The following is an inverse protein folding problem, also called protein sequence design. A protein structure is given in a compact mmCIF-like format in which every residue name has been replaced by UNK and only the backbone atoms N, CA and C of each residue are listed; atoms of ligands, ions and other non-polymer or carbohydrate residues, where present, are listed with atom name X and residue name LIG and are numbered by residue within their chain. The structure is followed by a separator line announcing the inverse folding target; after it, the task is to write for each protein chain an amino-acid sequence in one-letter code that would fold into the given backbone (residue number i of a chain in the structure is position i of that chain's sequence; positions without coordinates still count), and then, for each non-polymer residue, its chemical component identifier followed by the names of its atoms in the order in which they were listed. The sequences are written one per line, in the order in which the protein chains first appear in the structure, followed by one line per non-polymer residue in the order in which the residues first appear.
data_IF_655919172984
#
_entry.id   IF_655919172984
#
_cell.length_a   1.000
_cell.length_b   1.000
_cell.length_c   1.000
_cell.angle_alpha   90.00
_cell.angle_beta   90.00
_cell.angle_gamma   90.00
#
_symmetry.space_group_name_H-M   'P 1'
#
loop_
_entity.id
_entity.type
_entity.pdbx_description
1 polymer ?
#
# COMPACT_ATOMS: atom_id res chain seq x y z
N UNK A 1 -8.14 -21.20 -10.42
CA UNK A 1 -8.20 -20.23 -11.62
C UNK A 1 -6.36 -20.08 -11.82
N UNK A 2 -6.05 -19.22 -12.51
CA UNK A 2 -4.56 -19.12 -13.34
C UNK A 2 -4.46 -17.86 -12.43
N UNK A 3 -4.76 -16.94 -11.71
CA UNK A 3 -4.04 -15.89 -10.80
C UNK A 3 -3.38 -15.90 -9.71
N UNK A 4 -3.55 -17.36 -9.21
CA UNK A 4 -3.37 -17.35 -7.73
C UNK A 4 -2.00 -18.67 -8.34
N UNK A 5 -1.38 -19.23 -9.27
CA UNK A 5 -0.86 -19.89 -9.35
C UNK A 5 1.47 -19.34 -9.15
N UNK A 6 2.01 -19.84 -8.42
CA UNK A 6 3.54 -19.55 -8.42
C UNK A 6 4.19 -20.43 -9.37
N UNK A 7 4.14 -19.24 -10.65
CA UNK A 7 4.76 -20.62 -11.58
C UNK A 7 6.48 -20.33 -11.65
N UNK A 8 6.81 -19.64 -11.07
CA UNK A 8 8.26 -19.78 -11.10
C UNK A 8 8.90 -19.93 -9.66
N UNK A 9 9.97 -20.63 -9.10
CA UNK A 9 10.45 -21.27 -7.65
C UNK A 9 11.09 -20.36 -6.95
N UNK A 10 11.76 -19.14 -7.44
CA UNK A 10 12.47 -18.36 -6.99
C UNK A 10 11.88 -16.57 -7.22
N UNK A 11 11.78 -16.79 -6.19
CA UNK A 11 11.31 -15.05 -5.50
C UNK A 11 9.35 -15.07 -5.24
N UNK A 12 9.08 -14.19 -4.93
CA UNK A 12 7.61 -14.07 -4.59
C UNK A 12 6.80 -14.21 -5.78
N UNK A 13 5.67 -14.74 -5.91
CA UNK A 13 5.04 -15.05 -6.94
C UNK A 13 4.35 -13.54 -7.57
N UNK A 14 3.84 -13.66 -8.63
CA UNK A 14 3.52 -11.76 -9.33
C UNK A 14 2.24 -11.83 -8.93
N UNK A 15 1.86 -10.53 -8.57
CA UNK A 15 0.78 -10.42 -8.38
C UNK A 15 0.04 -9.89 -10.01
N UNK A 16 -1.14 -10.23 -10.07
CA UNK A 16 -2.38 -9.92 -11.27
C UNK A 16 -2.96 -9.07 -10.88
N UNK A 17 -3.31 -7.41 -11.74
CA UNK A 17 -4.27 -6.23 -11.56
C UNK A 17 -5.66 -6.84 -12.64
N UNK A 18 -6.72 -6.81 -12.28
CA UNK A 18 -7.95 -6.78 -12.86
C UNK A 18 -8.17 -5.19 -13.02
N UNK A 19 -7.98 -4.91 -14.21
CA UNK A 19 -8.50 -3.17 -14.09
C UNK A 19 -9.98 -3.37 -14.90
N UNK A 20 -11.00 -2.77 -13.82
CA UNK A 20 -12.43 -2.60 -14.25
C UNK A 20 -12.66 -1.12 -15.12
N UNK A 21 -12.33 -0.14 -14.41
CA UNK A 21 -13.01 1.15 -14.54
C UNK A 21 -11.65 2.02 -13.93
N UNK A 22 -11.70 2.86 -14.71
CA UNK A 22 -11.41 4.54 -14.61
C UNK A 22 -11.61 5.79 -15.14
N UNK A 23 -11.70 6.79 -14.09
CA UNK A 23 -11.82 8.09 -15.22
C UNK A 23 -11.15 9.30 -14.82
N UNK A 24 -10.80 10.66 -14.19
CA UNK A 24 -10.38 11.44 -13.78
C UNK A 24 -10.30 11.65 -12.21
N UNK A 25 -11.56 10.95 -12.03
CA UNK A 25 -12.39 11.01 -10.35
C UNK A 25 -12.02 10.11 -9.75
N UNK A 26 -12.09 8.70 -10.32
CA UNK A 26 -11.74 7.47 -9.70
C UNK A 26 -11.79 6.37 -10.66
N UNK A 27 -10.81 5.59 -10.12
CA UNK A 27 -10.63 3.97 -10.68
C UNK A 27 -10.81 2.92 -9.72
N UNK A 28 -11.24 1.92 -10.25
CA UNK A 28 -10.76 0.64 -9.32
C UNK A 28 -10.87 -0.94 -9.95
N UNK A 29 -10.21 -1.63 -9.22
CA UNK A 29 -9.73 -2.43 -9.85
C UNK A 29 -9.71 -3.80 -8.94
N UNK A 30 -9.39 -5.36 -9.02
CA UNK A 30 -9.15 -6.03 -8.18
C UNK A 30 -7.49 -6.77 -8.17
N UNK A 31 -6.75 -6.99 -7.15
CA UNK A 31 -5.22 -7.03 -6.90
C UNK A 31 -5.51 -8.74 -6.45
N UNK A 32 -5.11 -9.80 -7.73
CA UNK A 32 -5.18 -11.04 -6.57
C UNK A 32 -3.71 -11.91 -6.88
N UNK A 33 -3.29 -11.66 -5.24
CA UNK A 33 -2.18 -12.00 -4.91
C UNK A 33 -2.05 -13.97 -4.40
N UNK A 34 -1.00 -14.65 -5.18
CA UNK A 34 -0.93 -15.46 -4.80
C UNK A 34 -0.37 -15.69 -2.99
N UNK A 35 -0.11 -16.85 -2.74
CA UNK A 35 0.32 -17.01 -1.54
C UNK A 35 1.91 -16.69 -1.23
N UNK A 36 2.15 -15.75 -0.80
CA UNK A 36 3.52 -15.23 -0.37
C UNK A 36 3.70 -14.07 -1.02
N UNK A 37 2.61 -13.38 -2.46
CA UNK A 37 2.80 -12.11 -3.04
C UNK A 37 2.83 -10.86 -2.25
N UNK A 38 3.61 -10.29 -2.81
CA UNK A 38 3.78 -8.77 -2.06
C UNK A 38 3.51 -7.84 -2.92
N UNK A 39 3.01 -6.80 -2.20
CA UNK A 39 2.41 -5.44 -2.54
C UNK A 39 3.29 -4.51 -2.00
N UNK A 40 4.90 -4.41 -2.80
CA UNK A 40 5.27 -3.55 -1.65
C UNK A 40 5.28 -2.15 -0.56
N UNK A 41 5.80 -1.75 -0.12
CA UNK A 41 5.48 -0.48 0.78
C UNK A 41 5.88 0.60 -0.53
N UNK A 42 4.34 1.70 -0.86
CA UNK A 42 4.39 2.54 -1.66
C UNK A 42 3.24 3.22 -1.01
N UNK A 43 3.03 4.73 -1.40
CA UNK A 43 2.31 5.50 -1.16
C UNK A 43 1.50 5.83 -1.94
N UNK A 44 0.15 7.04 -1.47
CA UNK A 44 -0.64 7.00 -2.50
C UNK A 44 -1.24 8.75 -2.34
N UNK A 45 -0.23 9.70 -2.85
CA UNK A 45 -0.25 10.96 -3.31
C UNK A 45 -1.11 11.40 -3.14
N UNK A 46 -2.05 12.40 -2.49
CA UNK A 46 -3.18 13.17 -2.80
C UNK A 46 -4.78 12.20 -2.65
N UNK A 47 -4.35 11.00 -2.51
CA UNK A 47 -5.58 9.86 -2.63
C UNK A 47 -6.07 9.87 -1.36
N UNK A 48 -7.41 9.37 -1.46
CA UNK A 48 -8.07 8.40 -0.87
C UNK A 48 -8.54 7.36 -1.59
N UNK A 49 -8.23 5.92 -0.48
CA UNK A 49 -8.22 4.42 -1.11
C UNK A 49 -9.18 3.98 -0.42
N UNK A 50 -10.58 2.78 -0.78
CA UNK A 50 -11.21 2.48 -0.28
C UNK A 50 -10.52 0.60 -0.51
N UNK A 51 -10.10 -0.46 0.46
CA UNK A 51 -9.36 -1.33 0.39
C UNK A 51 -10.25 -2.53 1.17
N UNK A 52 -11.02 -3.53 0.36
CA UNK A 52 -11.51 -4.70 0.61
C UNK A 52 -11.34 -6.07 0.30
N UNK A 53 -10.80 -6.63 1.03
CA UNK A 53 -10.42 -8.32 1.08
C UNK A 53 -11.77 -8.97 0.30
N UNK A 54 -11.81 -9.68 -0.40
CA UNK A 54 -13.16 -10.06 -0.67
C UNK A 54 -13.01 -11.69 -0.42
N UNK A 55 -11.83 -12.44 -0.70
CA UNK A 55 -11.24 -13.68 0.27
C UNK A 55 -9.67 -13.81 0.32
N UNK A 56 -9.87 -14.94 0.71
CA UNK A 56 -8.01 -15.14 1.81
C UNK A 56 -7.58 -14.12 3.00
N UNK A 57 -6.54 -14.19 3.21
CA UNK A 57 -5.86 -13.32 4.03
C UNK A 57 -4.57 -12.86 4.05
N UNK A 58 -4.52 -11.80 4.45
CA UNK A 58 -3.00 -10.77 4.27
C UNK A 58 -2.40 -10.40 5.58
N UNK A 59 -1.49 -9.95 5.37
CA UNK A 59 -0.78 -9.14 6.71
C UNK A 59 -0.66 -6.90 5.90
N UNK A 60 -1.17 -6.41 6.85
CA UNK A 60 -1.15 -5.04 6.25
C UNK A 60 -0.26 -4.13 7.04
N UNK A 61 0.62 -4.00 6.58
CA UNK A 61 1.28 -3.18 7.32
C UNK A 61 1.17 -1.95 6.57
N UNK A 62 1.28 -0.39 7.52
CA UNK A 62 0.61 0.59 7.08
C UNK A 62 1.24 1.99 8.04
N UNK A 63 1.87 3.06 7.42
CA UNK A 63 1.83 4.20 8.35
C UNK A 63 1.77 5.45 7.35
N UNK A 64 1.81 6.37 8.26
CA UNK A 64 1.50 8.01 7.79
C UNK A 64 2.79 8.80 8.39
N UNK A 65 3.36 9.36 7.51
CA UNK A 65 4.29 10.08 7.69
C UNK A 65 4.21 11.06 9.52
N UNK A 66 5.51 10.60 10.18
CA UNK A 66 5.53 11.83 11.19
C UNK A 66 5.16 13.57 11.19
N UNK A 67 4.38 13.93 11.80
CA UNK A 67 4.37 15.29 11.93
C UNK A 67 5.40 15.71 13.13
N UNK A 68 5.86 17.19 12.81
CA UNK A 68 6.82 17.78 13.55
C UNK A 68 5.77 17.83 15.07
N UNK A 69 6.07 18.05 16.26
CA UNK A 69 5.58 18.79 17.63
C UNK A 69 5.86 20.41 17.27
N UNK A 70 4.76 20.77 17.44
CA UNK A 70 4.94 22.09 17.67
C UNK A 70 6.01 22.86 18.50
N UNK A 71 6.13 21.78 19.80
CA UNK A 71 7.20 22.12 20.88
C UNK A 71 8.11 21.77 20.60
N UNK A 72 8.74 21.08 20.05
CA UNK A 72 9.92 20.31 19.89
C UNK A 72 11.06 20.92 18.90
N UNK A 73 11.81 21.10 19.94
CA UNK A 73 13.18 21.70 19.04
C UNK A 73 14.31 20.62 17.90
N UNK A 74 13.82 19.22 18.26
CA UNK A 74 14.68 18.54 17.64
C UNK A 74 13.33 17.90 16.25
N UNK A 75 13.93 18.63 15.23
CA UNK A 75 13.38 18.81 13.61
C UNK A 75 13.78 17.41 13.02
N UNK A 76 14.05 16.32 13.21
CA UNK A 76 14.96 15.53 12.26
C UNK A 76 14.08 14.57 11.54
N UNK A 77 12.66 15.22 10.95
CA UNK A 77 12.08 14.16 10.32
C UNK A 77 12.57 13.45 9.22
N UNK A 78 14.03 13.88 8.62
CA UNK A 78 14.13 13.18 7.86
C UNK A 78 16.09 12.72 8.29
N UNK A 79 16.73 11.87 8.53
CA UNK A 79 18.14 11.38 8.59
C UNK A 79 19.01 11.84 7.53
N UNK A 80 20.20 11.48 7.93
CA UNK A 80 21.41 12.14 6.83
C UNK A 80 21.52 11.28 5.21
N UNK A 81 20.49 10.03 5.60
CA UNK A 81 20.47 9.31 4.10
C UNK A 81 19.18 9.31 3.44
N UNK A 82 18.02 10.20 3.71
CA UNK A 82 17.30 10.95 3.04
C UNK A 82 15.87 9.99 3.17
N UNK A 83 16.46 9.30 4.33
CA UNK A 83 14.99 8.51 4.89
C UNK A 83 14.07 9.45 5.91
N UNK A 84 13.10 9.49 5.96
CA UNK A 84 11.50 10.20 5.97
C UNK A 84 11.25 9.46 7.47
N UNK A 85 10.60 9.75 8.72
CA UNK A 85 10.03 9.16 9.63
C UNK A 85 8.94 8.92 9.23
N UNK A 86 8.20 7.83 9.85
CA UNK A 86 6.43 7.09 9.63
C UNK A 86 6.41 7.10 10.98
N UNK A 87 5.14 6.84 11.30
CA UNK A 87 4.51 6.38 12.16
C UNK A 87 3.83 5.02 11.93
N UNK A 88 3.74 4.29 12.24
CA UNK A 88 3.29 2.81 12.24
C UNK A 88 1.39 3.22 12.26
N UNK A 89 0.70 3.44 11.28
CA UNK A 89 -0.71 3.08 11.39
C UNK A 89 -1.20 1.89 12.29
N UNK A 90 -1.17 0.59 10.89
CA UNK A 90 -1.44 -0.69 11.22
C UNK A 90 -0.63 -1.79 10.97
N UNK A 91 -0.31 -2.72 11.46
CA UNK A 91 0.67 -3.73 11.91
C UNK A 91 -0.30 -4.99 11.95
N UNK A 92 -1.11 -5.39 11.46
CA UNK A 92 -2.10 -6.63 11.28
C UNK A 92 -2.58 -7.65 10.09
N UNK A 93 -3.15 -8.76 10.46
CA UNK A 93 -3.59 -9.41 9.50
C UNK A 93 -5.20 -9.50 9.50
N UNK A 94 -5.52 -9.14 7.93
CA UNK A 94 -6.87 -8.61 7.59
C UNK A 94 -7.50 -9.99 6.67
N UNK A 95 -8.63 -10.21 6.77
CA UNK A 95 -9.11 -11.38 6.39
C UNK A 95 -10.97 -10.91 5.69
N UNK A 96 -11.67 -11.56 4.74
CA UNK A 96 -12.48 -11.49 3.76
C UNK A 96 -13.87 -10.60 5.00
N UNK A 97 -13.58 -11.36 6.28
CA UNK A 97 -14.37 -11.13 7.64
C UNK A 97 -14.36 -9.28 7.57
N UNK A 98 -13.09 -8.62 7.82
CA UNK A 98 -12.87 -7.59 7.96
C UNK A 98 -13.69 -6.66 7.73
N UNK A 99 -13.75 -4.95 7.80
CA UNK A 99 -14.24 -4.30 7.89
C UNK A 99 -13.24 -3.79 6.31
N UNK A 100 -14.27 -2.94 5.27
CA UNK A 100 -13.60 -2.07 4.63
C UNK A 100 -12.13 -1.04 5.02
N UNK A 101 -11.01 -1.41 4.78
CA UNK A 101 -9.88 -0.49 5.04
C UNK A 101 -9.72 0.82 4.43
N UNK A 102 -9.96 2.07 4.69
CA UNK A 102 -9.80 3.55 4.08
C UNK A 102 -8.38 3.75 4.77
N UNK A 103 -7.65 4.62 3.73
CA UNK A 103 -6.75 5.67 3.55
C UNK A 103 -7.06 7.03 2.98
N UNK A 104 -6.11 8.12 4.21
CA UNK A 104 -6.71 9.07 3.08
C UNK A 104 -5.22 9.94 2.87
N UNK A 105 -5.15 11.28 2.15
CA UNK A 105 -3.71 11.72 1.58
C UNK A 105 -2.94 11.72 2.94
N UNK A 106 -2.93 12.42 4.25
CA UNK A 106 -2.25 12.01 5.45
C UNK A 106 -2.18 11.62 6.86
N UNK A 107 -3.52 10.24 6.63
CA UNK A 107 -4.51 9.39 7.59
C UNK A 107 -4.61 8.59 7.21
N UNK A 108 -4.76 7.77 8.13
CA UNK A 108 -5.65 6.15 7.69
C UNK A 108 -4.13 5.04 6.71
N UNK A 109 -3.30 5.05 6.64
CA UNK A 109 -1.94 4.54 6.68
C UNK A 109 -2.35 4.86 4.96
N UNK A 110 -1.53 5.63 4.73
CA UNK A 110 -1.41 6.61 3.32
C UNK A 110 -0.22 6.08 2.38
N UNK A 111 0.87 5.39 3.36
CA UNK A 111 1.49 4.14 3.01
C UNK A 111 1.46 3.02 3.90
N UNK A 112 1.51 1.93 2.60
CA UNK A 112 1.17 0.41 2.97
C UNK A 112 1.77 -0.56 2.07
N UNK A 113 2.12 -1.61 2.80
CA UNK A 113 2.66 -2.93 1.83
C UNK A 113 1.42 -3.98 2.60
N UNK A 114 1.34 -4.52 1.62
CA UNK A 114 0.44 -5.98 1.69
C UNK A 114 1.58 -7.46 1.27
N UNK A 115 1.02 -8.44 2.15
CA UNK A 115 1.57 -9.48 1.84
C UNK A 115 0.60 -10.63 2.21
N UNK A 116 0.54 -11.76 1.07
CA UNK A 116 -0.43 -12.74 1.02
C UNK A 116 -0.21 -14.13 2.08
N UNK A 117 -0.68 -14.19 3.15
CA UNK A 117 -0.77 -15.10 3.89
C UNK A 117 -1.33 -16.50 3.00
N UNK A 118 -2.80 -16.42 2.37
CA UNK A 118 -2.96 -17.24 1.67
C UNK A 118 -3.09 -16.61 0.24
N UNK A 119 -3.79 -17.28 -0.78
CA UNK A 119 -4.15 -16.93 -2.08
C UNK A 119 -4.96 -16.39 -1.43
N UNK A 120 -5.35 -14.31 -2.09
CA UNK A 120 -6.19 -13.32 -1.57
C UNK A 120 -6.57 -12.34 -2.84
N UNK A 121 -7.40 -12.07 -3.09
CA UNK A 121 -7.98 -11.19 -3.71
C UNK A 121 -8.51 -9.63 -3.15
N UNK A 122 -8.01 -8.61 -3.37
CA UNK A 122 -8.59 -7.09 -2.39
C UNK A 122 -8.68 -6.23 -3.96
N UNK A 123 -9.98 -5.80 -3.28
CA UNK A 123 -10.62 -4.59 -4.39
C UNK A 123 -10.40 -2.88 -3.75
N UNK A 124 -9.82 -2.48 -4.97
CA UNK A 124 -9.66 -0.97 -4.28
C UNK A 124 -10.43 -0.30 -5.16
N UNK A 125 -10.75 0.82 -4.66
CA UNK A 125 -10.98 2.35 -5.01
C UNK A 125 -10.40 3.75 -4.76
N UNK A 126 -9.83 3.55 -5.76
CA UNK A 126 -8.95 4.74 -6.14
C UNK A 126 -9.78 6.15 -5.91
N UNK A 127 -9.52 7.44 -5.17
CA UNK A 127 -9.75 8.62 -5.57
C UNK A 127 -9.00 9.67 -5.38
N UNK A 128 -8.36 10.21 -6.49
CA UNK A 128 -8.59 9.86 -7.32
C UNK A 128 -7.57 9.21 -7.90
N UNK A 129 -7.49 8.31 -9.30
CA UNK A 129 -6.21 7.40 -9.57
C UNK A 129 -4.63 8.59 -9.53
N UNK A 130 -3.94 7.64 -9.20
CA UNK A 130 -2.20 7.95 -9.74
C UNK A 130 -2.42 8.23 -11.21
N UNK A 131 -1.47 9.53 -11.05
CA UNK A 131 -1.20 10.66 -12.57
C UNK A 131 -0.04 11.57 -12.68
N UNK A 132 0.83 10.78 -13.21
CA UNK A 132 1.93 11.25 -13.24
C UNK A 132 2.17 12.71 -13.74
N UNK A 133 1.22 13.54 -14.64
CA UNK A 133 1.14 14.94 -14.90
C UNK A 133 0.54 15.97 -14.17
N UNK A 134 -0.09 14.90 -12.76
CA UNK A 134 -0.65 15.84 -11.65
C UNK A 134 0.59 15.23 -10.55
N UNK A 135 1.58 15.03 -10.38
CA UNK A 135 2.38 14.88 -9.60
C UNK A 135 1.98 13.38 -8.57
N UNK A 136 0.94 12.58 -8.84
CA UNK A 136 0.65 11.72 -8.38
C UNK A 136 1.08 10.08 -8.56
N UNK A 137 2.53 10.06 -8.67
CA UNK A 137 3.07 9.07 -8.81
C UNK A 137 3.27 8.11 -8.20
N UNK A 138 3.22 6.82 -7.96
CA UNK A 138 3.43 5.87 -6.64
C UNK A 138 4.98 5.70 -6.83
N UNK A 139 5.70 6.09 -5.67
CA UNK A 139 6.69 6.09 -5.03
C UNK A 139 6.64 4.29 -4.07
N UNK A 140 7.63 4.15 -3.71
CA UNK A 140 8.18 2.57 -3.57
C UNK A 140 9.30 3.56 -2.36
N UNK A 141 9.18 2.36 -1.06
CA UNK A 141 10.21 2.75 0.21
C UNK A 141 10.60 1.27 0.76
N UNK A 142 11.49 1.47 1.39
CA UNK A 142 12.50 0.47 2.10
C UNK A 142 12.16 1.16 3.39
N UNK A 143 11.97 0.05 4.75
CA UNK A 143 11.87 0.49 5.91
C UNK A 143 13.00 -0.15 6.42
N UNK A 144 13.49 0.85 7.39
CA UNK A 144 14.47 0.75 8.74
C UNK A 144 14.08 1.04 10.26
N UNK A 145 14.52 0.22 11.23
CA UNK A 145 14.13 0.69 12.23
C UNK A 145 14.07 1.66 12.77
N UNK A 146 13.33 2.46 13.81
CA UNK A 146 13.77 3.81 14.26
C UNK A 146 14.06 3.24 16.03
N UNK A 147 14.99 3.70 16.05
CA UNK A 147 15.74 3.13 17.33
C UNK A 147 15.82 4.38 18.79
N UNK A 148 15.25 5.16 18.53
CA UNK A 148 14.89 6.46 19.11
C UNK A 148 13.96 6.10 20.26
N UNK A 149 14.40 6.75 21.52
CA UNK A 149 12.49 6.94 22.55
C UNK A 149 12.27 8.29 22.48
N UNK A 150 11.83 8.72 21.10
CA UNK A 150 10.63 9.65 21.33
C UNK A 150 9.69 8.78 22.05
N UNK A 151 9.67 10.27 23.10
CA UNK A 151 8.82 9.96 24.63
C UNK A 151 6.99 9.95 24.22
N UNK A 152 6.43 9.41 23.37
CA UNK A 152 5.14 8.58 23.24
C UNK A 152 5.27 6.45 22.51
N UNK A 153 3.96 6.41 22.97
CA UNK A 153 3.43 5.08 22.72
C UNK A 153 3.75 5.16 21.26
N UNK A 154 3.95 5.15 20.57
CA UNK A 154 3.97 5.22 19.14
C UNK A 154 5.04 4.58 18.60
N UNK A 155 5.05 3.39 17.80
CA UNK A 155 6.33 2.46 16.98
C UNK A 155 6.40 3.78 15.66
N UNK A 156 7.38 3.75 15.50
CA UNK A 156 7.98 4.42 14.45
C UNK A 156 9.00 3.53 13.85
N UNK A 157 9.26 4.31 12.32
CA UNK A 157 10.24 3.46 11.32
C UNK A 157 10.70 4.40 10.37
N UNK A 158 12.16 4.57 9.98
CA UNK A 158 12.59 5.00 9.27
C UNK A 158 12.08 4.66 7.77
N UNK A 159 11.33 5.51 6.39
CA UNK A 159 11.16 5.16 5.14
C UNK A 159 11.89 5.75 4.34
N UNK A 160 12.74 5.04 3.15
CA UNK A 160 13.69 5.61 2.29
C UNK A 160 13.01 5.57 1.01
N UNK A 161 12.91 6.04 0.26
CA UNK A 161 12.39 6.43 -1.35
C UNK A 161 13.52 5.21 -2.05
N UNK A 162 12.99 4.19 -2.68
CA UNK A 162 13.65 3.43 -3.41
C UNK A 162 13.31 2.91 -5.28
N UNK A 163 14.11 2.90 -5.74
CA UNK A 163 13.52 2.67 -7.09
C UNK A 163 12.84 1.29 -7.20
N UNK A 164 12.04 1.09 -8.25
CA UNK A 164 10.91 -0.10 -7.44
C UNK A 164 11.36 -1.17 -8.66
N UNK A 165 11.32 -2.48 -8.47
CA UNK A 165 11.43 -3.99 -9.48
C UNK A 165 10.71 -4.70 -9.62
N UNK A 166 9.03 -3.86 -9.25
CA UNK A 166 7.64 -4.57 -8.63
C UNK A 166 6.72 -4.34 -9.97
N UNK A 167 6.80 -5.60 -10.53
CA UNK A 167 5.62 -5.84 -11.81
C UNK A 167 4.54 -6.54 -11.39
N UNK A 168 3.70 -5.97 -11.60
CA UNK A 168 2.38 -6.88 -11.97
C UNK A 168 2.10 -7.37 -13.49
N UNK A 169 1.06 -8.51 -13.33
CA UNK A 169 0.64 -8.17 -14.69
C UNK A 169 -0.79 -7.87 -14.94
N UNK A 170 -1.45 -6.65 -15.45
CA UNK A 170 -2.07 -6.23 -15.87
C UNK A 170 -3.29 -6.85 -16.42
N UNK A 171 -4.79 -6.88 -16.68
CA UNK A 171 -5.40 -7.35 -17.13
C UNK A 171 -6.69 -6.03 -17.48
N UNK A 172 -7.00 -6.12 -17.99
CA UNK A 172 -7.86 -4.68 -18.53
C UNK A 172 -9.36 -6.17 -18.87
N UNK A 173 -10.57 -5.69 -17.96
CA UNK A 173 -12.06 -6.65 -17.78
C UNK A 173 -12.93 -5.74 -18.47
N UNK A 174 -13.79 -6.60 -19.23
CA UNK A 174 -14.56 -6.22 -20.09
C UNK A 174 -15.56 -5.41 -19.44
N UNK A 175 -16.00 -3.86 -20.14
CA UNK A 175 -17.11 -3.22 -19.59
C UNK A 175 -18.60 -3.14 -19.94
N UNK A 176 -18.92 -4.99 -19.81
CA UNK A 176 -20.25 -5.09 -20.02
C UNK A 176 -20.95 -5.61 -18.78
N UNK A 177 -21.14 -4.84 -17.75
CA UNK A 177 -22.15 -4.53 -17.17
C UNK A 177 -23.38 -4.45 -17.71
N UNK A 178 -24.65 -6.00 -17.20
CA UNK A 178 -25.43 -6.11 -17.87
C UNK A 178 -26.06 -5.00 -16.33
N UNK A 179 -26.90 -4.30 -16.28
CA UNK A 179 -27.52 -3.54 -15.31
C UNK A 179 -28.77 -4.54 -15.21
#
# INVERSE_FOLDING_TARGET
MPYFKHADSKGPPRVSYLHFYDCSKFSFGIFCLPKSGVIPLHNHPGMTVFSKILFGSMHLKSYDWAKSSPDSNDNALENSDGARLAKINTDAVFDASSETVVLYPENGGNLHCFTALTPCAVLDVLGPPYNHAEGRDCAYYDESPYLGSCGGDGQYSWLKEVPTTFEMTGTQMPRKFVV
#
